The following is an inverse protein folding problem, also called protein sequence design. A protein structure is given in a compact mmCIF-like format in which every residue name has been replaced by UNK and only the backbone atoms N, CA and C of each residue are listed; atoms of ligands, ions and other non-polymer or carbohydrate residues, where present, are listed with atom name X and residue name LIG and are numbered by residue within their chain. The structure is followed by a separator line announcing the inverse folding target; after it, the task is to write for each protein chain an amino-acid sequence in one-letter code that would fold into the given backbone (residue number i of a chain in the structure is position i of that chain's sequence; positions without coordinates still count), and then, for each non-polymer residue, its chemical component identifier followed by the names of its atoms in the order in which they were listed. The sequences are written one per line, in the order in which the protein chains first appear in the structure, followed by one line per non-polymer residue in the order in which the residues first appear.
data_IF_342341686527
#
_entry.id   IF_342341686527
#
_cell.length_a   1.000
_cell.length_b   1.000
_cell.length_c   1.000
_cell.angle_alpha   90.00
_cell.angle_beta   90.00
_cell.angle_gamma   90.00
#
_symmetry.space_group_name_H-M   'P 1'
#
loop_
_entity.id
_entity.type
_entity.pdbx_description
1 polymer ?
#
# COMPACT_ATOMS: atom_id res chain seq x y z
N UNK A 1 29.32 41.07 -2.33
CA UNK A 1 28.37 40.01 -2.69
C UNK A 1 28.83 38.67 -1.76
N UNK A 2 30.22 38.57 -1.78
CA UNK A 2 30.73 37.11 -1.10
C UNK A 2 30.25 36.96 0.23
N UNK A 3 29.80 37.85 1.10
CA UNK A 3 29.78 38.25 2.61
C UNK A 3 28.25 37.71 2.97
N UNK A 4 27.62 37.00 2.03
CA UNK A 4 25.73 37.46 1.72
C UNK A 4 25.92 35.47 1.42
N UNK A 5 26.67 35.12 0.37
CA UNK A 5 26.71 33.78 0.23
C UNK A 5 27.64 32.66 1.17
N UNK A 6 28.10 33.21 2.08
CA UNK A 6 28.81 32.64 3.53
C UNK A 6 27.65 32.51 4.44
N UNK A 7 26.87 33.08 4.59
CA UNK A 7 25.76 33.17 5.77
C UNK A 7 24.81 32.30 5.44
N UNK A 8 24.32 32.43 4.19
CA UNK A 8 23.44 31.55 3.49
C UNK A 8 23.91 29.60 3.67
N UNK A 9 25.52 29.77 3.54
CA UNK A 9 25.98 28.41 3.43
C UNK A 9 26.12 28.01 4.81
N UNK A 10 26.26 28.60 5.79
CA UNK A 10 26.51 28.13 7.46
C UNK A 10 24.98 28.38 8.19
N UNK A 11 23.90 28.74 7.53
CA UNK A 11 22.54 28.74 8.07
C UNK A 11 22.26 27.27 7.19
N UNK A 12 22.58 27.01 5.91
CA UNK A 12 22.18 25.54 5.47
C UNK A 12 22.59 24.18 6.15
N UNK A 13 24.35 24.52 6.62
CA UNK A 13 24.99 23.85 7.05
C UNK A 13 24.36 23.16 8.73
N UNK A 14 24.02 24.54 9.16
CA UNK A 14 23.19 24.57 10.90
C UNK A 14 21.76 23.48 10.51
N UNK A 15 21.25 23.89 9.88
CA UNK A 15 19.72 23.34 9.70
C UNK A 15 19.87 21.52 9.36
N UNK A 16 20.57 21.21 8.32
CA UNK A 16 21.31 20.49 8.13
C UNK A 16 21.70 19.68 9.31
N UNK A 17 22.78 19.96 10.24
CA UNK A 17 23.36 19.62 11.42
C UNK A 17 22.18 19.20 12.61
N UNK A 18 21.14 20.03 12.31
CA UNK A 18 19.82 20.31 13.62
C UNK A 18 18.82 19.07 13.07
N UNK A 19 18.92 18.79 11.39
CA UNK A 19 17.57 17.49 10.73
C UNK A 19 18.31 16.39 11.02
N UNK A 20 19.67 15.97 11.69
CA UNK A 20 19.96 14.65 11.84
C UNK A 20 19.92 14.35 13.32
N UNK A 21 19.31 15.45 13.96
CA UNK A 21 19.24 15.20 15.46
C UNK A 21 17.46 15.22 15.92
N UNK A 22 16.67 15.52 14.89
CA UNK A 22 15.33 15.12 14.42
C UNK A 22 14.85 13.64 14.65
N UNK A 23 14.76 12.88 15.66
CA UNK A 23 13.99 11.74 15.59
C UNK A 23 12.99 11.45 16.05
N UNK A 24 11.80 11.06 15.19
CA UNK A 24 10.46 10.89 15.82
C UNK A 24 10.51 9.47 15.98
N UNK A 25 10.14 8.98 17.13
CA UNK A 25 9.91 7.78 18.23
C UNK A 25 8.21 7.75 17.92
N UNK A 26 7.69 6.20 17.75
CA UNK A 26 6.55 5.96 17.67
C UNK A 26 6.20 5.20 18.88
N UNK A 27 5.34 5.36 19.89
CA UNK A 27 4.92 4.77 21.04
C UNK A 27 3.59 4.31 20.91
N UNK A 28 2.78 3.28 21.28
CA UNK A 28 2.12 3.18 22.04
C UNK A 28 1.40 3.67 23.49
N UNK A 29 0.57 4.80 23.26
CA UNK A 29 0.00 5.41 24.16
C UNK A 29 -1.40 4.42 24.73
N UNK A 30 -2.12 3.82 24.58
CA UNK A 30 -3.56 3.48 24.82
C UNK A 30 -3.70 2.53 24.02
N UNK A 31 -4.51 1.63 24.76
CA UNK A 31 -5.12 0.07 23.56
C UNK A 31 -6.36 -0.23 24.18
N UNK A 32 -8.03 0.52 23.62
CA UNK A 32 -9.04 -0.24 24.33
C UNK A 32 -10.04 -0.96 23.34
N UNK A 33 -10.44 -2.40 23.78
CA UNK A 33 -11.09 -3.47 23.14
C UNK A 33 -12.12 -3.41 22.99
N UNK A 34 -13.03 -3.71 22.39
CA UNK A 34 -14.78 -3.32 22.74
C UNK A 34 -15.39 -4.28 21.89
N UNK A 35 -15.89 -5.42 22.17
CA UNK A 35 -16.76 -6.20 21.36
C UNK A 35 -18.15 -5.05 21.07
N UNK A 36 -18.78 -4.93 19.66
CA UNK A 36 -19.75 -4.40 19.09
C UNK A 36 -21.33 -5.51 19.73
N UNK A 37 -20.70 -7.11 19.65
CA UNK A 37 -21.81 -8.23 19.52
C UNK A 37 -21.09 -9.50 20.27
N UNK A 38 -21.27 -9.02 21.45
CA UNK A 38 -20.19 -10.39 22.74
C UNK A 38 -21.28 -11.63 22.13
N UNK A 39 -22.33 -11.65 21.44
CA UNK A 39 -22.70 -13.26 20.97
C UNK A 39 -21.88 -13.25 20.03
N UNK A 40 -21.44 -12.66 19.10
CA UNK A 40 -20.52 -13.35 18.01
C UNK A 40 -19.19 -13.65 18.12
N UNK A 41 -18.58 -12.40 19.00
CA UNK A 41 -17.11 -11.78 19.42
C UNK A 41 -16.66 -11.56 21.01
N UNK A 42 -15.57 -12.19 21.49
CA UNK A 42 -15.67 -11.57 22.69
C UNK A 42 -13.88 -11.15 23.20
N UNK A 43 -13.10 -10.56 23.71
CA UNK A 43 -11.77 -10.35 23.63
C UNK A 43 -11.59 -10.78 24.98
N UNK A 44 -10.44 -11.99 24.77
CA UNK A 44 -10.46 -12.93 26.01
C UNK A 44 -8.96 -11.92 26.67
N UNK A 45 -8.19 -11.65 26.16
CA UNK A 45 -7.32 -10.28 26.59
C UNK A 45 -7.21 -9.47 25.64
N UNK A 46 -6.75 -8.49 25.46
CA UNK A 46 -6.33 -7.19 24.70
C UNK A 46 -5.46 -5.93 26.15
N UNK A 47 -4.30 -6.14 26.07
CA UNK A 47 -2.79 -5.08 26.55
C UNK A 47 -1.96 -4.81 25.85
N UNK A 48 -1.42 -3.48 26.10
CA UNK A 48 0.04 -3.19 25.73
C UNK A 48 0.89 -3.71 26.82
N UNK A 49 2.31 -4.59 26.94
CA UNK A 49 2.98 -4.82 27.69
C UNK A 49 4.70 -4.09 27.15
N UNK A 50 4.90 -3.57 28.17
CA UNK A 50 6.99 -3.46 28.41
C UNK A 50 7.59 -4.44 28.28
N UNK A 51 8.65 -5.58 27.16
CA UNK A 51 9.70 -6.33 27.54
C UNK A 51 10.88 -5.53 28.44
N UNK A 52 10.75 -4.03 27.69
CA UNK A 52 11.91 -3.22 28.07
C UNK A 52 11.74 -1.79 27.73
N UNK A 53 12.95 -1.25 28.21
CA UNK A 53 12.26 0.66 28.08
C UNK A 53 12.21 0.90 26.24
N UNK A 54 12.44 0.47 25.58
CA UNK A 54 12.70 0.59 23.94
C UNK A 54 11.77 -0.35 23.33
N UNK A 55 11.14 -1.27 24.15
CA UNK A 55 10.14 -2.39 23.52
C UNK A 55 8.99 -2.63 24.25
N UNK A 56 8.05 -2.08 23.81
CA UNK A 56 6.59 -2.29 23.94
C UNK A 56 5.81 -3.27 22.90
N UNK A 57 4.84 -4.05 22.98
CA UNK A 57 4.45 -4.68 21.95
C UNK A 57 2.73 -4.90 22.55
N UNK A 58 2.08 -4.96 21.85
CA UNK A 58 0.36 -4.95 21.83
C UNK A 58 0.40 -6.60 21.59
N UNK A 59 -0.59 -6.91 22.31
CA UNK A 59 -1.15 -7.87 22.25
C UNK A 59 -2.97 -8.52 22.82
N UNK A 60 -3.34 -8.91 22.07
CA UNK A 60 -4.82 -9.30 21.95
C UNK A 60 -5.57 -10.55 21.82
N UNK A 61 -5.88 -10.89 22.04
CA UNK A 61 -6.74 -12.94 21.33
C UNK A 61 -8.38 -12.14 21.52
N UNK A 62 -9.00 -12.49 20.40
CA UNK A 62 -10.76 -13.02 20.66
C UNK A 62 -10.75 -13.86 20.14
N UNK A 63 -11.74 -14.27 20.79
CA UNK A 63 -12.51 -15.42 20.86
C UNK A 63 -13.96 -14.95 20.25
N UNK A 64 -13.59 -16.01 18.78
CA UNK A 64 -14.92 -15.84 17.65
C UNK A 64 -15.96 -16.85 18.27
N UNK A 65 -16.78 -16.71 18.72
CA UNK A 65 -18.12 -17.82 18.92
C UNK A 65 -18.80 -18.03 17.54
N UNK A 66 -18.75 -17.17 16.41
CA UNK A 66 -19.17 -17.43 15.14
C UNK A 66 -18.03 -17.40 14.04
N UNK A 67 -17.53 -18.59 13.58
CA UNK A 67 -16.22 -18.06 12.23
C UNK A 67 -17.30 -18.06 11.27
N UNK A 68 -16.88 -16.60 10.96
CA UNK A 68 -17.69 -16.26 9.60
C UNK A 68 -16.91 -17.45 8.39
N UNK A 69 -17.94 -18.16 7.87
CA UNK A 69 -17.26 -18.93 6.39
C UNK A 69 -17.49 -17.67 5.80
N UNK A 70 -16.47 -17.24 5.05
CA UNK A 70 -15.81 -16.67 3.64
C UNK A 70 -16.49 -17.75 2.49
N UNK A 71 -17.29 -17.59 1.52
CA UNK A 71 -17.31 -18.04 0.29
C UNK A 71 -16.91 -17.21 -0.98
N UNK A 72 -15.76 -17.58 -1.02
CA UNK A 72 -15.75 -16.76 -2.61
C UNK A 72 -14.09 -15.57 -1.95
N UNK A 73 -13.35 -15.00 -2.89
CA UNK A 73 -12.32 -13.67 -3.16
C UNK A 73 -13.17 -12.60 -2.20
N UNK A 74 -13.04 -12.08 -1.44
CA UNK A 74 -12.85 -10.55 -0.65
C UNK A 74 -12.06 -9.77 -1.28
N UNK A 75 -12.85 -8.29 -1.39
CA UNK A 75 -11.63 -7.56 -1.47
C UNK A 75 -10.79 -6.83 -0.50
N UNK A 76 -9.58 -7.65 -0.11
CA UNK A 76 -8.62 -7.06 1.01
C UNK A 76 -7.91 -5.69 0.76
N UNK A 77 -7.77 -4.86 1.72
CA UNK A 77 -6.97 -3.68 1.40
C UNK A 77 -7.39 -2.62 0.77
N UNK A 78 -7.27 -2.85 -0.92
CA UNK A 78 -7.35 -1.35 -2.10
C UNK A 78 -8.84 -1.99 -2.30
N UNK A 79 -9.60 -1.13 -2.42
CA UNK A 79 -10.43 -0.35 -3.47
C UNK A 79 -10.25 0.91 -3.90
N UNK A 80 -9.74 0.92 -4.93
CA UNK A 80 -8.96 2.11 -5.61
C UNK A 80 -9.58 2.97 -6.25
N UNK A 81 -10.33 3.91 -6.73
CA UNK A 81 -10.56 4.31 -8.24
C UNK A 81 -9.39 5.68 -8.75
N UNK A 82 -8.92 5.99 -9.95
CA UNK A 82 -8.06 6.49 -10.41
C UNK A 82 -8.64 6.97 -11.71
N UNK A 83 -8.45 8.32 -12.09
CA UNK A 83 -8.20 8.79 -13.50
C UNK A 83 -6.61 8.43 -14.22
N UNK A 84 -6.88 7.61 -15.26
CA UNK A 84 -5.36 6.99 -16.10
C UNK A 84 -4.67 7.92 -16.14
N UNK A 85 -5.01 8.99 -17.27
CA UNK A 85 -4.59 10.23 -17.68
C UNK A 85 -3.90 11.27 -16.43
N UNK A 86 -5.01 11.60 -15.41
CA UNK A 86 -3.92 12.33 -14.27
C UNK A 86 -3.20 11.61 -13.73
N UNK A 87 -3.20 10.21 -12.82
CA UNK A 87 -2.23 9.03 -12.31
C UNK A 87 -0.52 9.27 -13.32
N UNK A 88 -1.07 9.15 -14.96
CA UNK A 88 0.25 8.91 -15.42
C UNK A 88 0.92 10.40 -15.65
N UNK A 89 0.26 11.33 -15.53
CA UNK A 89 1.25 12.74 -15.47
C UNK A 89 2.20 12.94 -14.06
N UNK A 90 1.47 11.98 -12.90
CA UNK A 90 2.47 12.25 -11.80
C UNK A 90 2.02 10.97 -10.74
N UNK A 91 2.78 9.93 -11.31
CA UNK A 91 2.63 8.53 -10.67
C UNK A 91 2.59 8.28 -8.93
N UNK A 92 3.81 9.29 -8.57
CA UNK A 92 3.89 9.84 -7.29
C UNK A 92 3.06 10.25 -7.02
N UNK A 93 1.96 10.75 -7.23
CA UNK A 93 0.91 11.19 -6.31
C UNK A 93 -0.54 10.16 -6.26
N UNK A 94 -0.24 8.95 -6.15
CA UNK A 94 -0.69 7.92 -5.41
C UNK A 94 0.25 6.50 -5.45
N UNK A 95 1.54 6.60 -4.54
CA UNK A 95 1.85 5.48 -3.73
C UNK A 95 1.40 3.99 -4.29
N UNK A 96 -0.24 3.58 -3.81
CA UNK A 96 -0.61 2.25 -3.85
C UNK A 96 -0.99 2.20 -5.38
N UNK A 97 -1.34 2.90 -5.92
CA UNK A 97 -1.49 3.06 -7.84
C UNK A 97 -0.49 2.88 -8.04
N UNK A 98 0.70 3.47 -7.98
CA UNK A 98 2.13 3.59 -8.53
C UNK A 98 2.10 1.75 -8.18
N UNK A 99 2.40 0.89 -7.17
CA UNK A 99 2.60 -0.16 -6.96
C UNK A 99 2.12 -1.08 -7.64
N UNK A 100 0.76 -0.85 -7.75
CA UNK A 100 0.07 -1.76 -8.31
C UNK A 100 0.53 -1.62 -10.69
N UNK A 101 0.63 -0.65 -11.01
CA UNK A 101 1.06 0.36 -12.05
C UNK A 101 2.49 -0.39 -12.42
N UNK A 102 3.31 -0.64 -11.51
CA UNK A 102 4.89 -0.95 -11.84
C UNK A 102 5.06 -2.51 -12.24
N UNK A 103 3.89 -3.40 -11.80
CA UNK A 103 3.69 -4.92 -12.47
C UNK A 103 3.55 -4.81 -13.90
N UNK A 104 3.25 -3.72 -14.30
CA UNK A 104 2.78 -4.11 -16.03
C UNK A 104 3.06 -2.81 -16.83
N UNK A 105 3.68 -1.52 -16.04
CA UNK A 105 4.12 -0.03 -16.68
C UNK A 105 5.54 -0.97 -18.01
N UNK A 106 6.46 -1.42 -17.16
CA UNK A 106 7.48 -2.01 -18.32
C UNK A 106 7.03 -3.13 -19.01
N UNK A 107 6.10 -3.74 -19.73
CA UNK A 107 5.97 -4.54 -20.07
C UNK A 107 4.10 -3.97 -21.04
N UNK A 108 3.41 -2.91 -20.92
CA UNK A 108 2.75 -2.57 -21.85
C UNK A 108 3.41 -1.15 -22.45
N UNK A 109 2.66 -1.00 -23.53
CA UNK A 109 2.40 0.38 -23.98
C UNK A 109 1.54 1.51 -23.27
N UNK A 110 1.38 1.70 -22.49
CA UNK A 110 0.34 2.37 -21.39
C UNK A 110 1.59 3.48 -20.93
N UNK A 111 2.58 3.63 -21.00
CA UNK A 111 3.41 4.44 -20.12
C UNK A 111 3.60 5.68 -21.21
N UNK A 112 2.84 6.99 -21.87
CA UNK A 112 3.02 7.80 -22.61
C UNK A 112 1.79 8.67 -21.97
N UNK A 113 1.79 10.23 -22.41
CA UNK A 113 0.91 10.95 -21.83
C UNK A 113 -0.64 10.56 -22.53
N UNK A 114 -1.63 11.42 -22.24
CA UNK A 114 -2.90 10.81 -23.02
C UNK A 114 -3.04 12.05 -23.79
N UNK A 115 -4.17 12.03 -24.70
CA UNK A 115 -4.43 11.14 -24.93
C UNK A 115 -4.39 9.36 -25.99
N UNK A 116 -4.88 8.29 -25.48
CA UNK A 116 -4.63 7.36 -25.82
C UNK A 116 -5.06 6.98 -27.24
N UNK A 117 -4.34 6.95 -28.62
CA UNK A 117 -4.84 6.86 -29.57
C UNK A 117 -4.33 5.63 -30.56
N UNK A 118 -3.97 4.63 -29.97
CA UNK A 118 -3.51 3.36 -29.86
C UNK A 118 -4.05 2.34 -29.38
N UNK A 119 -4.03 0.95 -29.83
CA UNK A 119 -4.03 0.16 -29.05
C UNK A 119 -3.80 -0.16 -27.76
N UNK A 120 -3.82 -0.80 -26.44
CA UNK A 120 -3.46 -0.30 -25.22
C UNK A 120 -2.66 -2.33 -25.04
N UNK A 121 -1.79 -2.06 -24.83
CA UNK A 121 -1.12 -3.81 -25.42
C UNK A 121 -0.36 -4.04 -23.76
N UNK A 122 -0.90 -5.00 -22.85
CA UNK A 122 0.64 -5.69 -21.96
C UNK A 122 0.88 -7.01 -21.78
N UNK A 123 2.44 -7.20 -22.85
CA UNK A 123 2.71 -8.13 -23.09
C UNK A 123 3.57 -8.76 -22.39
N UNK A 124 3.96 -10.18 -22.33
CA UNK A 124 4.75 -10.85 -21.39
C UNK A 124 5.59 -11.07 -20.46
N UNK A 125 4.43 -10.21 -18.89
CA UNK A 125 5.03 -10.14 -17.72
C UNK A 125 5.42 -11.42 -17.00
N UNK A 126 6.91 -11.65 -16.68
CA UNK A 126 7.87 -12.25 -16.39
C UNK A 126 7.07 -12.91 -15.23
N UNK A 127 6.95 -14.21 -14.57
CA UNK A 127 6.49 -14.62 -12.98
C UNK A 127 7.24 -14.71 -12.02
N UNK A 128 8.90 -14.45 -12.23
CA UNK A 128 9.60 -13.84 -11.86
C UNK A 128 9.86 -12.67 -11.39
N UNK A 129 9.57 -11.83 -11.68
CA UNK A 129 9.31 -10.34 -11.89
C UNK A 129 8.16 -9.89 -11.11
N UNK A 130 7.43 -10.74 -11.30
CA UNK A 130 5.87 -10.30 -10.22
C UNK A 130 5.99 -11.16 -8.76
N UNK A 131 6.45 -11.99 -8.45
CA UNK A 131 6.85 -13.02 -7.66
C UNK A 131 7.92 -12.24 -6.99
N UNK A 132 8.33 -11.73 -7.45
CA UNK A 132 9.79 -10.86 -6.39
C UNK A 132 8.86 -9.37 -6.11
N UNK A 133 8.13 -8.47 -6.51
CA UNK A 133 7.42 -7.83 -6.19
C UNK A 133 6.72 -7.83 -5.24
N UNK A 134 5.84 -9.19 -5.42
CA UNK A 134 5.05 -9.66 -4.08
C UNK A 134 5.51 -9.82 -3.08
N UNK A 135 6.90 -10.69 -3.57
CA UNK A 135 7.56 -11.60 -1.63
C UNK A 135 8.37 -10.86 -1.36
N UNK A 136 9.26 -9.47 -1.99
CA UNK A 136 10.36 -8.76 -1.63
C UNK A 136 10.08 -7.62 -1.54
N UNK A 137 9.54 -6.85 -2.74
CA UNK A 137 9.15 -5.44 -2.94
C UNK A 137 7.77 -4.59 -1.51
N UNK A 138 6.63 -5.56 -1.56
CA UNK A 138 5.20 -5.59 -0.84
C UNK A 138 5.32 -7.31 -0.44
N UNK A 139 5.72 -7.59 0.81
CA UNK A 139 5.57 -9.28 1.16
C UNK A 139 3.91 -9.50 1.41
N UNK A 140 3.19 -10.12 -0.05
CA UNK A 140 1.94 -10.25 0.45
C UNK A 140 2.28 -11.57 1.35
N UNK A 141 0.69 -12.11 2.36
CA UNK A 141 1.04 -13.30 2.74
C UNK A 141 0.84 -14.55 1.99
N UNK A 142 0.79 -15.76 2.18
CA UNK A 142 0.32 -17.02 1.46
C UNK A 142 -0.91 -17.03 1.36
N UNK A 143 -1.34 -17.26 0.27
CA UNK A 143 -2.72 -17.39 -0.03
C UNK A 143 -3.42 -17.29 -1.41
N UNK A 144 -4.61 -17.33 -1.53
CA UNK A 144 -4.90 -17.21 -3.28
C UNK A 144 -5.68 -16.00 -3.53
N UNK A 145 -5.77 -15.24 -4.29
CA UNK A 145 -5.96 -13.96 -4.40
C UNK A 145 -6.75 -14.03 -6.06
N UNK A 146 -7.30 -12.97 -5.87
CA UNK A 146 -7.89 -12.12 -6.98
C UNK A 146 -7.39 -10.64 -7.24
N UNK A 147 -7.14 -10.39 -8.25
CA UNK A 147 -7.23 -8.36 -8.72
C UNK A 147 -8.14 -8.79 -10.14
N UNK A 148 -8.90 -7.59 -9.36
CA UNK A 148 -9.97 -7.35 -10.51
C UNK A 148 -10.36 -5.84 -10.93
N UNK A 149 -9.95 -5.57 -12.03
CA UNK A 149 -9.47 -3.79 -12.44
C UNK A 149 -10.49 -3.58 -13.58
N UNK A 150 -11.49 -2.64 -13.49
CA UNK A 150 -12.91 -2.31 -14.30
C UNK A 150 -11.67 -0.69 -14.95
N UNK A 151 -12.01 -0.91 -16.29
CA UNK A 151 -11.46 -0.08 -16.86
C UNK A 151 -12.78 1.24 -17.78
N UNK A 152 -12.91 2.03 -17.16
CA UNK A 152 -13.77 3.11 -17.61
C UNK A 152 -13.20 4.15 -18.61
N UNK A 153 -14.21 4.45 -19.76
CA UNK A 153 -14.43 5.39 -20.78
C UNK A 153 -15.35 5.94 -21.34
N UNK A 154 -15.40 7.55 -21.24
CA UNK A 154 -16.24 7.93 -21.02
C UNK A 154 -17.93 8.19 -20.43
N UNK A 155 -17.61 7.79 -18.88
CA UNK A 155 -18.30 7.32 -18.02
C UNK A 155 -18.97 5.94 -17.78
N UNK A 156 -18.35 4.77 -19.03
CA UNK A 156 -19.05 3.45 -19.20
C UNK A 156 -17.89 2.41 -19.01
N UNK A 157 -17.94 1.29 -18.25
CA UNK A 157 -17.31 0.41 -17.82
C UNK A 157 -17.37 -0.34 -18.80
N UNK A 158 -16.11 -0.19 -19.90
CA UNK A 158 -15.58 -0.83 -20.82
C UNK A 158 -14.74 -2.23 -21.11
N UNK A 159 -14.07 -2.49 -20.18
CA UNK A 159 -13.32 -3.57 -19.75
C UNK A 159 -13.49 -3.91 -18.63
N UNK A 160 -13.62 -5.35 -18.03
CA UNK A 160 -13.08 -5.89 -16.76
C UNK A 160 -11.91 -6.72 -17.28
N UNK A 161 -10.62 -6.97 -16.33
CA UNK A 161 -10.08 -7.81 -15.88
C UNK A 161 -9.64 -8.80 -14.61
N UNK A 162 -10.08 -9.84 -14.54
CA UNK A 162 -9.34 -10.65 -13.46
C UNK A 162 -8.38 -11.53 -13.62
N UNK A 163 -7.63 -11.61 -12.16
CA UNK A 163 -6.48 -11.85 -12.43
C UNK A 163 -6.12 -13.05 -11.12
N UNK A 164 -6.56 -14.29 -11.19
CA UNK A 164 -6.35 -15.43 -10.00
C UNK A 164 -4.83 -15.45 -9.85
N UNK A 165 -4.57 -15.81 -8.97
CA UNK A 165 -3.12 -16.15 -8.44
C UNK A 165 -2.68 -16.45 -6.81
N UNK A 166 -2.15 -17.11 -6.69
CA UNK A 166 -1.89 -17.87 -5.40
C UNK A 166 -0.45 -17.88 -5.22
N UNK A 167 -0.03 -17.55 -3.79
CA UNK A 167 1.35 -17.04 -3.14
C UNK A 167 1.27 -18.51 -2.52
N UNK A 168 2.67 -19.21 -2.48
CA UNK A 168 2.97 -20.05 -1.63
C UNK A 168 4.68 -20.85 -1.85
#
# INVERSE_FOLDING_TARGET
MLKNTRCHIVVILVILLMAKWASSKFEFTNLQCTSFDKSFDDFEYCYIRSANRSYKYLTLKVNLFKTPRFNGYRPFMFNITLDACRFLKNTDSKPIAKYFYEFFNSYSNLNHSCPFNHDLIVDKIPIDFVNHRVTNILPFPEGDYLLETHWIAYEIDRAMVKIYYTIS
#
